data_IF_366836789544
#
_entry.id   IF_366836789544
#
_cell.length_a   1.000
_cell.length_b   1.000
_cell.length_c   1.000
_cell.angle_alpha   90.00
_cell.angle_beta   90.00
_cell.angle_gamma   90.00
#
_symmetry.space_group_name_H-M   'P 1'
#
loop_
_entity.id
_entity.type
_entity.pdbx_description
1 polymer ?
#
# COMPACT_ATOMS: atom_id res chain seq x y z
N UNK A 1 5.16 53.18 -10.84
CA UNK A 1 4.25 52.07 -10.62
C UNK A 1 4.54 50.70 -9.45
N UNK A 2 4.32 50.94 -8.20
CA UNK A 2 5.09 50.00 -7.39
C UNK A 2 3.94 49.25 -6.34
N UNK A 3 4.12 47.57 -7.77
CA UNK A 3 3.86 46.63 -7.92
C UNK A 3 4.84 45.36 -6.62
N UNK A 4 5.56 45.80 -6.39
CA UNK A 4 6.89 45.14 -5.94
C UNK A 4 6.35 44.11 -4.53
N UNK A 5 6.01 44.79 -3.59
CA UNK A 5 5.70 44.40 -2.38
C UNK A 5 4.67 42.74 -2.73
N UNK A 6 3.68 42.64 -3.30
CA UNK A 6 2.93 41.14 -3.67
C UNK A 6 3.61 40.44 -3.73
N UNK A 7 4.48 40.44 -4.71
CA UNK A 7 5.12 39.32 -5.73
C UNK A 7 5.94 38.65 -4.99
N UNK A 8 6.27 39.16 -4.23
CA UNK A 8 7.57 38.26 -3.05
C UNK A 8 7.33 37.22 -2.18
N UNK A 9 5.88 37.32 -2.18
CA UNK A 9 5.09 36.60 -1.10
C UNK A 9 4.47 35.31 -1.45
N UNK A 10 4.18 35.38 -2.86
CA UNK A 10 3.77 34.12 -3.26
C UNK A 10 4.41 32.76 -4.17
N UNK A 11 5.84 33.25 -4.17
CA UNK A 11 6.77 32.90 -5.66
C UNK A 11 7.23 31.79 -4.76
N UNK A 12 7.49 30.04 -5.30
CA UNK A 12 8.28 29.39 -5.15
C UNK A 12 9.95 29.55 -5.73
N UNK A 13 9.98 30.11 -6.81
CA UNK A 13 11.37 30.48 -7.57
C UNK A 13 12.03 30.93 -6.82
N UNK A 14 13.81 30.44 -6.69
CA UNK A 14 14.98 31.36 -5.88
C UNK A 14 14.61 32.33 -7.03
N UNK A 15 14.76 33.71 -6.15
CA UNK A 15 14.44 34.93 -6.70
C UNK A 15 16.05 34.71 -7.57
N UNK A 16 16.13 35.55 -8.63
CA UNK A 16 17.26 35.96 -9.95
C UNK A 16 18.44 36.46 -8.74
N UNK A 17 18.45 36.80 -7.89
CA UNK A 17 19.16 37.56 -7.04
C UNK A 17 19.71 36.71 -5.82
N UNK A 18 19.82 35.12 -5.68
CA UNK A 18 20.49 34.01 -5.22
C UNK A 18 19.95 33.83 -3.68
N UNK A 19 18.75 34.86 -3.22
CA UNK A 19 18.74 35.04 -1.96
C UNK A 19 17.70 33.83 -1.58
N UNK A 20 17.85 32.44 -0.77
CA UNK A 20 17.00 32.08 -0.04
C UNK A 20 16.08 31.90 0.69
N UNK A 21 14.69 31.14 0.14
CA UNK A 21 13.42 31.71 0.18
C UNK A 21 12.95 31.90 2.07
N UNK A 22 12.58 32.77 2.72
CA UNK A 22 12.80 32.65 3.87
C UNK A 22 11.00 31.33 4.60
N UNK A 23 11.51 30.69 5.56
CA UNK A 23 10.79 30.08 6.07
C UNK A 23 9.41 30.12 6.32
N UNK A 24 9.38 30.95 6.48
CA UNK A 24 7.90 31.68 6.91
C UNK A 24 6.98 31.73 5.76
N UNK A 25 7.63 32.02 4.69
CA UNK A 25 6.57 32.04 3.47
C UNK A 25 6.21 30.68 2.64
N UNK A 26 7.13 29.89 3.05
CA UNK A 26 7.23 28.22 3.12
C UNK A 26 5.90 27.72 3.65
N UNK A 27 5.84 27.46 5.15
CA UNK A 27 4.89 27.67 6.45
C UNK A 27 3.82 28.31 5.80
N UNK A 28 3.71 29.43 5.59
CA UNK A 28 2.54 29.79 5.04
C UNK A 28 2.17 30.13 4.07
N UNK A 29 2.87 29.25 2.61
CA UNK A 29 2.19 28.52 1.55
C UNK A 29 1.56 27.25 1.80
N UNK A 30 1.96 26.44 2.78
CA UNK A 30 1.67 25.23 2.80
C UNK A 30 0.31 25.11 3.64
N UNK A 31 0.46 26.58 5.15
CA UNK A 31 -1.02 26.38 5.58
C UNK A 31 -2.09 26.84 4.67
N UNK A 32 -1.34 28.22 3.97
CA UNK A 32 -2.75 28.26 2.76
C UNK A 32 -3.37 27.02 1.85
N UNK A 33 -2.28 26.42 1.50
CA UNK A 33 -2.76 24.89 0.39
C UNK A 33 -3.60 23.94 1.46
N UNK A 34 -3.02 23.61 2.31
CA UNK A 34 -3.81 23.08 3.60
C UNK A 34 -5.45 23.55 4.27
N UNK A 35 -5.20 24.64 4.29
CA UNK A 35 -7.00 25.44 4.22
C UNK A 35 -7.59 25.47 3.14
N UNK A 36 -7.31 25.54 1.93
CA UNK A 36 -8.15 25.80 0.66
C UNK A 36 -8.72 24.33 0.13
N UNK A 37 -7.44 23.53 0.68
CA UNK A 37 -7.82 21.76 0.28
C UNK A 37 -9.09 21.25 1.60
N UNK A 38 -8.81 21.97 3.01
CA UNK A 38 -9.83 20.96 3.96
C UNK A 38 -10.77 21.75 3.52
N UNK A 39 -10.90 23.39 3.33
CA UNK A 39 -11.94 24.04 2.39
C UNK A 39 -13.06 23.34 1.47
N UNK A 40 -12.18 22.98 0.88
CA UNK A 40 -12.71 22.27 -0.78
C UNK A 40 -13.66 20.98 -0.11
N UNK A 41 -12.57 20.31 0.53
CA UNK A 41 -13.01 19.26 0.98
C UNK A 41 -14.36 18.81 1.68
N UNK A 42 -14.16 19.91 2.93
CA UNK A 42 -15.51 20.44 3.94
C UNK A 42 -16.95 20.87 3.11
N UNK A 43 -16.36 21.55 2.26
CA UNK A 43 -17.64 22.15 1.23
C UNK A 43 -18.19 20.95 0.17
N UNK A 44 -17.12 20.24 -0.34
CA UNK A 44 -17.54 19.01 -1.27
C UNK A 44 -18.17 17.86 -0.09
N UNK A 45 -18.15 17.53 1.06
CA UNK A 45 -18.31 16.84 1.74
C UNK A 45 -19.61 17.16 2.56
N UNK A 46 -19.65 18.36 2.67
CA UNK A 46 -21.02 18.99 2.88
C UNK A 46 -22.21 19.38 2.14
N UNK A 47 -21.97 19.70 0.68
CA UNK A 47 -23.19 19.11 -0.11
C UNK A 47 -23.15 17.67 -0.41
N UNK A 48 -22.62 16.68 0.15
CA UNK A 48 -23.28 15.28 0.19
C UNK A 48 -23.89 14.79 0.99
N UNK A 49 -25.34 15.26 0.24
CA UNK A 49 -26.73 14.79 0.43
C UNK A 49 -26.83 13.33 0.63
N UNK A 50 -25.84 12.54 1.26
CA UNK A 50 -26.07 11.06 1.39
C UNK A 50 -26.79 10.30 2.41
N UNK A 51 -27.96 10.33 1.88
CA UNK A 51 -28.38 9.20 3.13
C UNK A 51 -28.13 8.13 3.38
N UNK A 52 -27.23 8.02 4.87
CA UNK A 52 -26.77 6.73 5.13
C UNK A 52 -27.62 5.54 5.29
N UNK A 53 -27.79 4.96 4.46
CA UNK A 53 -28.12 3.66 4.17
C UNK A 53 -27.45 2.63 4.20
N UNK A 54 -27.42 2.53 5.93
CA UNK A 54 -26.30 1.33 6.57
C UNK A 54 -27.49 0.11 6.44
N UNK A 55 -28.72 0.35 6.51
CA UNK A 55 -29.76 -0.97 6.51
C UNK A 55 -29.39 -1.94 5.06
N UNK A 56 -29.01 -0.97 3.94
CA UNK A 56 -28.48 -1.86 2.27
C UNK A 56 -27.13 -3.01 2.76
N UNK A 57 -26.69 -2.10 3.49
CA UNK A 57 -24.79 -2.57 3.85
C UNK A 57 -25.39 -3.72 4.46
N UNK A 58 -26.54 -3.79 5.66
CA UNK A 58 -26.34 -5.04 6.89
C UNK A 58 -27.32 -5.89 5.92
N UNK A 59 -28.23 -5.70 4.61
CA UNK A 59 -28.05 -6.45 4.08
C UNK A 59 -27.12 -7.72 3.29
N UNK A 60 -26.33 -6.96 3.21
CA UNK A 60 -24.78 -8.22 2.87
C UNK A 60 -23.76 -8.66 3.63
N UNK A 61 -24.42 -8.26 4.93
CA UNK A 61 -23.37 -9.19 5.88
C UNK A 61 -23.15 -10.32 6.24
N UNK A 62 -24.60 -11.15 5.71
CA UNK A 62 -23.62 -12.30 5.29
C UNK A 62 -22.66 -13.23 4.31
N UNK A 63 -22.65 -12.11 3.05
CA UNK A 63 -20.70 -11.93 2.62
C UNK A 63 -20.19 -11.40 3.31
N UNK A 64 -20.07 -10.23 3.86
CA UNK A 64 -18.96 -9.97 4.76
C UNK A 64 -18.29 -10.76 5.55
N UNK A 65 -19.50 -12.00 6.02
CA UNK A 65 -18.98 -12.83 7.08
C UNK A 65 -18.62 -14.27 6.30
N UNK A 66 -19.07 -14.22 6.03
CA UNK A 66 -18.40 -15.66 4.38
C UNK A 66 -17.20 -15.38 4.11
N UNK A 67 -16.93 -13.98 3.66
CA UNK A 67 -15.40 -13.71 3.05
C UNK A 67 -14.60 -13.50 4.30
N UNK A 68 -14.81 -12.94 5.47
CA UNK A 68 -14.18 -13.19 6.99
C UNK A 68 -13.64 -14.40 6.93
N UNK A 69 -15.00 -15.62 7.41
CA UNK A 69 -14.33 -17.03 7.53
C UNK A 69 -13.62 -17.61 6.18
N UNK A 70 -13.77 -17.22 5.42
CA UNK A 70 -12.95 -17.80 3.89
C UNK A 70 -11.20 -17.51 3.89
N UNK A 71 -11.19 -15.97 4.70
CA UNK A 71 -10.15 -15.63 4.63
C UNK A 71 -9.36 -16.52 5.49
N UNK A 72 -9.93 -16.56 6.71
CA UNK A 72 -9.03 -17.52 7.64
C UNK A 72 -9.17 -18.95 7.64
N UNK A 73 -10.00 -19.42 6.45
CA UNK A 73 -9.35 -21.03 6.73
C UNK A 73 -8.50 -21.00 5.32
N UNK A 74 -8.11 -19.87 4.77
CA UNK A 74 -7.22 -19.82 3.44
C UNK A 74 -6.10 -19.67 4.11
N UNK A 75 -5.56 -18.99 5.17
CA UNK A 75 -4.64 -18.36 5.82
C UNK A 75 -3.83 -19.68 6.98
N UNK A 76 -5.09 -20.14 7.26
CA UNK A 76 -4.65 -21.18 8.37
C UNK A 76 -4.36 -22.94 7.69
N UNK A 77 -4.59 -23.12 6.66
CA UNK A 77 -4.09 -23.94 5.41
C UNK A 77 -3.08 -23.11 5.23
N UNK A 78 -3.01 -22.10 4.24
CA UNK A 78 -1.40 -21.88 3.95
C UNK A 78 -0.50 -21.99 5.18
N UNK A 79 -1.01 -21.35 6.10
CA UNK A 79 0.42 -21.44 7.14
C UNK A 79 0.77 -22.74 7.68
N UNK A 80 -0.07 -23.72 7.72
CA UNK A 80 0.02 -25.16 8.10
C UNK A 80 1.20 -25.73 7.01
N UNK A 81 0.41 -25.68 5.94
CA UNK A 81 1.37 -26.11 4.39
C UNK A 81 2.64 -25.35 4.13
N UNK A 82 2.83 -24.37 4.52
CA UNK A 82 4.19 -23.51 4.09
C UNK A 82 5.09 -23.72 5.41
N UNK A 83 4.68 -23.78 6.72
CA UNK A 83 5.18 -24.26 7.96
C UNK A 83 5.85 -25.78 7.80
N UNK A 84 5.02 -26.84 6.78
CA UNK A 84 5.63 -28.07 6.80
C UNK A 84 6.43 -28.42 5.56
N UNK A 85 6.22 -27.49 4.67
CA UNK A 85 7.14 -27.54 3.28
C UNK A 85 8.53 -26.56 3.49
N UNK A 86 8.33 -25.34 4.78
CA UNK A 86 9.59 -24.85 4.89
C UNK A 86 10.32 -25.22 6.23
N UNK A 87 9.83 -26.62 6.90
CA UNK A 87 10.25 -27.45 8.05
C UNK A 87 11.28 -28.58 7.19
N UNK A 88 10.82 -28.81 6.14
CA UNK A 88 11.24 -29.80 5.20
C UNK A 88 13.09 -29.20 4.67
N UNK A 89 12.55 -28.23 3.57
CA UNK A 89 13.26 -27.11 3.26
C UNK A 89 14.32 -27.05 4.37
N UNK A 90 14.20 -26.95 5.48
CA UNK A 90 15.22 -26.22 6.57
C UNK A 90 16.03 -27.30 7.02
N UNK A 91 15.47 -28.39 7.15
CA UNK A 91 15.66 -30.04 7.44
C UNK A 91 16.74 -30.84 5.96
N UNK A 92 16.66 -30.31 4.79
CA UNK A 92 17.37 -30.77 3.71
C UNK A 92 18.26 -29.57 3.17
N UNK A 93 18.24 -28.52 4.07
CA UNK A 93 19.46 -27.68 3.86
C UNK A 93 20.27 -27.73 4.86
N UNK A 94 20.24 -28.56 5.82
CA UNK A 94 20.88 -29.48 7.12
C UNK A 94 21.61 -30.52 6.51
N UNK A 95 21.06 -31.25 5.43
CA UNK A 95 21.87 -32.34 5.55
C UNK A 95 22.82 -32.12 4.87
N UNK A 96 23.86 -33.42 4.69
CA UNK A 96 25.37 -33.97 4.26
C UNK A 96 25.03 -33.87 2.79
N UNK A 97 24.04 -34.45 2.02
CA UNK A 97 23.64 -34.27 0.46
C UNK A 97 23.94 -33.14 -0.19
N UNK A 98 24.36 -32.55 -1.24
CA UNK A 98 25.05 -31.70 -1.73
C UNK A 98 23.65 -31.16 -2.82
N UNK A 99 23.04 -32.66 -3.07
CA UNK A 99 21.71 -31.52 -4.00
C UNK A 99 20.48 -31.67 -3.20
N UNK A 100 20.39 -32.10 -2.16
CA UNK A 100 19.61 -31.45 -1.33
C UNK A 100 19.86 -30.26 -0.47
N UNK A 101 20.50 -29.81 -0.71
CA UNK A 101 21.15 -28.57 0.18
C UNK A 101 21.13 -27.39 -0.86
N UNK A 102 21.43 -27.93 -2.31
CA UNK A 102 20.95 -26.92 -3.63
C UNK A 102 19.61 -26.69 -3.59
N UNK A 103 18.83 -27.81 -3.61
CA UNK A 103 17.78 -27.78 -4.11
C UNK A 103 16.86 -27.15 -3.25
N UNK A 104 17.13 -27.37 -1.93
CA UNK A 104 16.92 -26.10 -0.71
C UNK A 104 16.99 -25.13 -0.59
N UNK A 105 18.20 -24.57 -1.28
CA UNK A 105 18.51 -23.21 -1.44
C UNK A 105 18.17 -22.59 -2.59
N UNK A 106 17.72 -23.17 -3.75
CA UNK A 106 17.37 -22.61 -5.18
C UNK A 106 16.12 -22.11 -4.71
N UNK A 107 14.80 -23.09 -4.11
CA UNK A 107 13.79 -22.95 -3.60
C UNK A 107 13.51 -22.11 -3.13
N UNK A 108 14.30 -21.93 -1.66
CA UNK A 108 14.19 -20.35 -0.82
C UNK A 108 14.60 -19.42 -1.67
N UNK A 109 15.65 -18.87 -2.26
CA UNK A 109 15.78 -18.00 -3.58
C UNK A 109 14.83 -17.89 -4.59
N UNK A 110 14.54 -18.47 -5.14
CA UNK A 110 13.08 -18.37 -5.89
C UNK A 110 11.83 -17.52 -5.17
N UNK A 111 11.06 -18.13 -4.14
CA UNK A 111 10.18 -17.98 -3.32
C UNK A 111 10.66 -16.50 -2.72
N UNK A 112 11.85 -16.02 -2.05
CA UNK A 112 11.63 -15.01 -1.57
C UNK A 112 12.36 -14.19 -2.86
N UNK A 113 12.59 -14.57 -3.69
CA UNK A 113 13.17 -13.60 -5.01
C UNK A 113 11.95 -13.38 -5.96
N UNK A 114 10.85 -12.90 -5.39
CA UNK A 114 9.40 -13.20 -6.65
C UNK A 114 8.68 -12.95 -5.97
N UNK A 115 8.33 -11.66 -6.70
CA UNK A 115 7.18 -10.86 -5.97
C UNK A 115 5.67 -12.04 -5.49
N UNK A 116 5.15 -11.92 -4.47
CA UNK A 116 4.04 -12.96 -3.96
C UNK A 116 2.99 -12.76 -5.29
N UNK A 117 2.43 -11.65 -5.99
CA UNK A 117 1.48 -10.94 -7.23
C UNK A 117 2.23 -11.73 -8.15
N UNK A 118 3.03 -12.23 -8.36
CA UNK A 118 3.44 -12.47 -9.81
C UNK A 118 3.36 -14.24 -9.59
N UNK A 119 3.50 -14.97 -8.26
CA UNK A 119 3.05 -16.44 -8.18
C UNK A 119 2.16 -16.44 -8.05
N UNK A 120 0.66 -15.70 -7.45
CA UNK A 120 -0.35 -15.93 -7.87
C UNK A 120 -0.92 -15.92 -8.65
N UNK A 121 -0.56 -14.87 -9.58
CA UNK A 121 -0.81 -14.68 -10.96
C UNK A 121 -0.36 -15.70 -12.13
N UNK A 122 1.21 -16.11 -11.83
CA UNK A 122 1.41 -17.60 -12.70
C UNK A 122 0.46 -18.57 -12.46
N UNK A 123 0.54 -18.94 -10.87
CA UNK A 123 -0.50 -20.04 -10.42
C UNK A 123 -1.95 -19.92 -11.13
N UNK A 124 -2.47 -18.90 -10.99
CA UNK A 124 -3.79 -18.69 -11.47
C UNK A 124 -4.17 -18.60 -13.10
N UNK A 125 -2.93 -18.12 -13.64
CA UNK A 125 -3.24 -18.49 -15.46
C UNK A 125 -2.65 -19.06 -15.75
N UNK A 126 -1.68 -19.57 -15.78
CA UNK A 126 -0.94 -21.08 -16.17
C UNK A 126 -0.80 -22.29 -15.43
N UNK A 127 -1.55 -22.52 -14.30
CA UNK A 127 -1.70 -24.01 -13.64
C UNK A 127 -3.08 -24.31 -13.39
N UNK A 128 -3.93 -22.79 -13.27
CA UNK A 128 -5.43 -23.05 -12.94
C UNK A 128 -6.01 -23.29 -14.09
N UNK A 129 -5.47 -22.48 -14.82
CA UNK A 129 -6.09 -22.11 -16.76
C UNK A 129 -6.18 -23.31 -17.54
#
# INVERSE_FOLDING_TARGET
MKLAPLRSWFWISPDERGKPIPWQVIVLNWILAFLILALVCFYSLSQLSYNWNWGTVAGYSNFFWRGWWNTLRISALALVLSTAIGLVAALARRSGFLVLRALSRLYVELIRGTPLLVQVSFAFYVVAA
#
